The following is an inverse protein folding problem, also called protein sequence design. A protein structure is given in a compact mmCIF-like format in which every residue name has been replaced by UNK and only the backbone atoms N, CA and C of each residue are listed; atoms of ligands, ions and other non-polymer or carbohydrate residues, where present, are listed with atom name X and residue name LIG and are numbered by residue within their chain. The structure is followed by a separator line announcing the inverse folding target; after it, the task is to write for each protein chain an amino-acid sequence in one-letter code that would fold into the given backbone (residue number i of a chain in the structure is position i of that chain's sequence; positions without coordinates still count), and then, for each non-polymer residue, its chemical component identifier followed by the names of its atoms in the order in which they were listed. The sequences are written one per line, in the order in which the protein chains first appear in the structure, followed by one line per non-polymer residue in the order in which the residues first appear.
data_IF_678485052461
#
_entry.id   IF_678485052461
#
_cell.length_a   1.000
_cell.length_b   1.000
_cell.length_c   1.000
_cell.angle_alpha   90.00
_cell.angle_beta   90.00
_cell.angle_gamma   90.00
#
_symmetry.space_group_name_H-M   'P 1'
#
loop_
_entity.id
_entity.type
_entity.pdbx_description
1 polymer ?
#
# COMPACT_ATOMS: atom_id res chain seq x y z
N UNK A 1 -19.29 -3.44 11.98
CA UNK A 1 -18.11 -2.91 13.29
C UNK A 1 -16.79 -3.73 13.04
N UNK A 2 -15.29 -4.05 12.91
CA UNK A 2 -14.53 -4.51 12.88
C UNK A 2 -14.24 -5.67 13.69
N UNK A 3 -15.06 -6.06 15.06
CA UNK A 3 -15.07 -6.87 15.45
C UNK A 3 -16.21 -7.83 15.21
N UNK A 4 -16.97 -7.66 14.35
CA UNK A 4 -17.80 -8.82 13.80
C UNK A 4 -17.16 -9.63 12.37
N UNK A 5 -16.37 -8.78 12.04
CA UNK A 5 -15.14 -9.29 10.77
C UNK A 5 -14.15 -10.22 11.22
N UNK A 6 -14.36 -10.16 12.74
CA UNK A 6 -13.19 -11.23 13.02
C UNK A 6 -13.79 -12.35 13.21
N UNK A 7 -13.56 -13.35 13.18
CA UNK A 7 -13.97 -14.93 13.53
C UNK A 7 -13.67 -14.76 15.25
N UNK A 8 -14.60 -15.26 16.23
CA UNK A 8 -13.46 -15.55 17.69
C UNK A 8 -13.17 -16.66 17.91
N UNK A 9 -13.35 -17.57 16.81
CA UNK A 9 -12.19 -18.66 16.92
C UNK A 9 -10.90 -18.26 16.64
N UNK A 10 -10.26 -17.19 15.94
CA UNK A 10 -9.34 -16.90 15.41
C UNK A 10 -8.50 -15.53 16.15
N UNK A 11 -9.28 -15.30 17.74
CA UNK A 11 -9.03 -14.00 18.50
C UNK A 11 -7.74 -14.49 19.21
N UNK A 12 -6.67 -14.08 19.12
CA UNK A 12 -5.39 -14.58 19.66
C UNK A 12 -5.29 -13.61 20.92
N UNK A 13 -5.16 -13.86 22.32
CA UNK A 13 -5.10 -13.14 23.24
C UNK A 13 -4.47 -12.12 23.90
N UNK A 14 -3.08 -12.60 22.68
CA UNK A 14 -1.39 -11.66 22.99
C UNK A 14 -1.52 -11.00 22.29
N UNK A 15 -2.27 -11.02 20.96
CA UNK A 15 -2.49 -10.21 19.91
C UNK A 15 -3.67 -8.91 19.78
N UNK A 16 -3.24 -7.79 19.32
CA UNK A 16 -4.36 -6.46 19.47
C UNK A 16 -4.75 -6.87 18.30
N UNK A 17 -6.03 -6.31 18.43
CA UNK A 17 -7.27 -6.28 17.22
C UNK A 17 -7.11 -5.52 16.09
N UNK A 18 -5.59 -4.83 16.15
CA UNK A 18 -5.02 -4.23 14.97
C UNK A 18 -4.45 -5.55 14.13
N UNK A 19 -3.98 -6.40 14.63
CA UNK A 19 -3.33 -7.64 14.04
C UNK A 19 -4.10 -8.11 13.24
N UNK A 20 -5.15 -8.94 14.06
CA UNK A 20 -6.96 -9.30 13.63
C UNK A 20 -7.25 -8.60 12.22
N UNK A 21 -7.05 -6.80 12.22
CA UNK A 21 -6.99 -6.70 10.88
C UNK A 21 -6.36 -6.68 9.32
N UNK A 22 -5.22 -6.78 9.87
CA UNK A 22 -4.27 -7.37 8.69
C UNK A 22 -4.55 -8.15 7.80
N UNK A 23 -4.88 -9.23 8.48
CA UNK A 23 -5.62 -10.83 7.85
C UNK A 23 -6.88 -10.61 7.29
N UNK A 24 -7.43 -9.63 7.29
CA UNK A 24 -8.59 -8.92 6.05
C UNK A 24 -8.41 -9.44 4.74
N UNK A 25 -9.40 -10.43 4.26
CA UNK A 25 -9.64 -10.39 2.92
C UNK A 25 -8.42 -11.70 2.82
N UNK A 26 -7.57 -12.57 3.62
CA UNK A 26 -6.77 -13.41 3.37
C UNK A 26 -7.97 -14.83 3.12
N UNK A 27 -7.29 -15.92 2.67
CA UNK A 27 -7.89 -17.06 3.13
C UNK A 27 -7.94 -17.43 4.67
N UNK A 28 -8.10 -18.84 5.27
CA UNK A 28 -8.66 -18.85 6.74
C UNK A 28 -7.29 -19.94 6.72
N UNK A 29 -6.57 -20.31 6.04
CA UNK A 29 -5.71 -21.26 6.24
C UNK A 29 -4.72 -20.07 6.17
N UNK A 30 -4.36 -19.14 5.54
CA UNK A 30 -3.42 -17.97 5.46
C UNK A 30 -3.50 -16.93 6.45
N UNK A 31 -4.79 -16.71 6.90
CA UNK A 31 -5.12 -16.02 7.91
C UNK A 31 -4.66 -16.86 10.03
N UNK A 32 -4.65 -17.99 9.67
CA UNK A 32 -4.37 -18.78 10.81
C UNK A 32 -2.66 -18.61 10.92
N UNK A 33 -1.99 -19.23 9.68
CA UNK A 33 -0.53 -19.40 9.28
C UNK A 33 0.04 -17.82 10.04
N UNK A 34 -0.80 -16.79 9.44
CA UNK A 34 0.43 -15.65 9.64
C UNK A 34 -0.17 -15.25 11.18
N UNK A 35 -1.17 -15.64 12.21
CA UNK A 35 -1.12 -15.08 13.27
C UNK A 35 -0.50 -15.52 14.12
N UNK A 36 -0.46 -17.43 13.92
CA UNK A 36 0.61 -18.11 14.78
C UNK A 36 1.89 -17.48 14.31
N UNK A 37 2.77 -17.39 13.05
CA UNK A 37 3.93 -16.30 12.91
C UNK A 37 3.95 -15.04 13.82
N UNK A 38 2.84 -14.12 13.73
CA UNK A 38 2.86 -13.19 14.12
C UNK A 38 2.68 -13.50 16.09
N UNK A 39 2.63 -14.12 16.69
CA UNK A 39 2.44 -14.86 17.64
C UNK A 39 3.86 -15.15 18.50
N UNK A 40 4.91 -16.25 17.57
CA UNK A 40 5.61 -16.83 17.49
C UNK A 40 6.78 -15.60 17.82
N UNK A 41 6.94 -14.68 16.67
CA UNK A 41 7.91 -13.82 16.20
C UNK A 41 7.58 -12.28 16.98
N UNK A 42 6.39 -12.26 17.86
CA UNK A 42 5.95 -11.37 18.91
C UNK A 42 6.45 -10.01 17.70
N UNK A 43 5.78 -10.12 15.94
CA UNK A 43 5.82 -8.61 15.26
C UNK A 43 4.80 -7.45 15.93
N UNK A 44 5.57 -6.14 15.99
CA UNK A 44 4.52 -5.56 15.95
C UNK A 44 3.55 -5.12 14.79
N UNK A 45 2.57 -4.26 14.66
CA UNK A 45 1.19 -4.44 14.11
C UNK A 45 2.44 -3.74 12.14
N UNK A 46 3.20 -2.94 12.54
CA UNK A 46 3.43 -2.75 11.31
C UNK A 46 4.69 -3.45 10.48
N UNK A 47 5.21 -4.48 10.92
CA UNK A 47 5.94 -5.56 10.62
C UNK A 47 5.33 -6.49 10.03
N UNK A 48 3.88 -7.16 10.65
CA UNK A 48 2.96 -7.60 10.68
C UNK A 48 2.71 -7.53 9.06
N UNK A 49 2.16 -6.43 9.35
CA UNK A 49 1.06 -5.97 7.99
C UNK A 49 2.09 -6.08 7.04
N UNK A 50 3.95 -5.61 6.57
CA UNK A 50 4.54 -5.47 5.78
C UNK A 50 5.05 -7.13 5.09
N UNK A 51 5.12 -7.73 6.16
CA UNK A 51 4.81 -9.19 5.55
C UNK A 51 3.57 -9.88 5.29
N UNK A 52 2.73 -9.44 5.56
CA UNK A 52 1.27 -10.11 4.86
C UNK A 52 1.11 -9.42 3.41
N UNK A 53 0.61 -7.90 3.73
CA UNK A 53 0.44 -6.82 2.49
C UNK A 53 1.41 -6.10 1.66
N UNK A 54 2.88 -6.80 2.11
CA UNK A 54 3.97 -5.96 1.25
C UNK A 54 4.12 -4.69 1.79
N UNK A 55 5.14 -3.76 1.46
CA UNK A 55 5.47 -2.36 1.71
C UNK A 55 4.86 -1.82 0.45
N UNK A 56 4.13 -0.66 0.65
CA UNK A 56 3.23 0.18 -0.18
C UNK A 56 4.48 0.74 -0.67
N UNK A 57 4.67 1.28 -1.90
CA UNK A 57 6.06 1.92 -2.55
C UNK A 57 5.49 3.34 -1.90
N UNK A 58 6.73 4.14 -1.62
CA UNK A 58 6.18 5.58 -0.75
C UNK A 58 6.35 6.11 -2.66
N UNK A 59 5.13 6.44 -2.81
CA UNK A 59 4.46 7.72 -3.84
C UNK A 59 4.78 9.02 -3.89
N UNK A 60 6.14 9.22 -4.09
CA UNK A 60 5.94 10.50 -3.84
C UNK A 60 4.88 11.38 -4.57
N UNK A 61 3.74 12.85 -3.91
CA UNK A 61 2.96 13.23 -4.81
C UNK A 61 4.17 14.35 -5.07
N UNK A 62 4.27 14.60 -6.62
CA UNK A 62 4.43 15.68 -7.44
C UNK A 62 3.68 16.94 -7.61
N UNK A 63 4.04 18.38 -7.79
CA UNK A 63 3.06 18.83 -8.17
C UNK A 63 3.08 18.99 -9.86
N UNK A 64 2.19 19.57 -10.23
CA UNK A 64 1.99 18.94 -11.95
C UNK A 64 2.78 20.39 -12.29
N UNK A 65 3.58 21.39 -11.99
CA UNK A 65 4.80 22.24 -12.18
C UNK A 65 6.44 20.86 -11.89
N UNK A 66 5.97 20.19 -11.24
CA UNK A 66 7.67 19.35 -10.91
C UNK A 66 7.04 17.99 -12.05
N UNK A 67 5.95 17.67 -12.19
CA UNK A 67 5.74 16.77 -13.19
C UNK A 67 6.53 17.39 -15.03
N UNK A 68 6.00 18.56 -15.28
CA UNK A 68 6.16 19.07 -15.55
C UNK A 68 7.51 19.56 -16.65
N UNK A 69 8.33 19.83 -15.12
CA UNK A 69 9.73 20.02 -15.57
C UNK A 69 10.29 19.08 -15.76
N UNK A 70 10.11 17.60 -15.23
CA UNK A 70 10.53 16.54 -15.49
C UNK A 70 10.23 15.66 -16.81
N UNK A 71 8.80 16.16 -17.65
CA UNK A 71 8.93 15.56 -18.86
C UNK A 71 9.70 16.28 -19.89
N UNK A 72 10.18 17.95 -19.38
CA UNK A 72 10.50 18.84 -20.61
C UNK A 72 12.11 18.23 -20.34
N UNK A 73 12.75 17.55 -19.13
CA UNK A 73 14.11 17.22 -18.81
C UNK A 73 13.96 15.75 -19.64
N UNK A 74 13.10 15.09 -19.85
CA UNK A 74 13.26 13.34 -20.24
C UNK A 74 13.07 13.55 -22.01
N UNK A 75 12.19 14.27 -22.64
CA UNK A 75 11.83 14.60 -23.80
C UNK A 75 13.21 15.27 -24.83
N UNK A 76 13.89 16.02 -23.76
CA UNK A 76 15.45 16.93 -24.29
C UNK A 76 16.29 15.82 -24.48
N UNK A 77 16.41 14.87 -23.31
CA UNK A 77 17.15 13.37 -23.42
C UNK A 77 16.81 12.04 -24.51
N UNK A 78 15.97 11.52 -24.18
CA UNK A 78 15.12 10.81 -25.19
C UNK A 78 14.79 10.98 -26.37
N UNK A 79 14.37 12.06 -26.86
CA UNK A 79 13.58 12.68 -28.40
C UNK A 79 12.40 11.98 -28.44
N UNK A 80 11.56 11.46 -27.31
CA UNK A 80 10.45 10.91 -27.25
C UNK A 80 8.84 12.08 -27.56
N UNK A 81 8.04 11.36 -28.08
CA UNK A 81 7.05 12.17 -28.45
C UNK A 81 5.77 13.04 -27.18
N UNK A 82 5.72 14.49 -27.61
CA UNK A 82 5.24 14.77 -26.78
C UNK A 82 3.50 14.60 -26.02
N UNK A 83 3.46 13.03 -26.04
CA UNK A 83 2.28 12.83 -25.34
C UNK A 83 2.46 12.78 -24.28
N UNK A 84 3.74 12.69 -23.21
CA UNK A 84 3.36 12.77 -22.03
C UNK A 84 3.34 14.38 -21.18
N UNK A 85 3.59 15.47 -22.32
CA UNK A 85 3.58 16.69 -21.74
C UNK A 85 2.46 16.94 -21.80
N UNK A 86 1.57 16.67 -23.24
CA UNK A 86 -0.16 17.08 -23.38
C UNK A 86 -0.92 16.07 -22.19
N UNK A 87 -0.85 15.20 -21.96
CA UNK A 87 -1.77 14.80 -20.86
C UNK A 87 -1.40 15.71 -19.32
N UNK A 88 0.10 15.97 -18.90
CA UNK A 88 0.19 16.79 -17.67
C UNK A 88 -0.87 18.08 -17.99
N UNK A 89 -0.46 18.73 -19.19
CA UNK A 89 -1.32 19.76 -20.03
C UNK A 89 -3.04 19.73 -19.32
N UNK A 90 -3.67 18.72 -20.18
CA UNK A 90 -4.98 18.17 -19.92
C UNK A 90 -5.21 18.23 -18.57
N UNK A 91 -4.24 17.68 -17.27
CA UNK A 91 -4.85 16.84 -15.74
C UNK A 91 -4.68 18.79 -15.57
N UNK A 92 -3.82 19.55 -15.85
CA UNK A 92 -4.28 20.71 -15.50
C UNK A 92 -5.34 21.82 -15.20
N UNK A 93 -6.11 21.56 -17.07
CA UNK A 93 -7.36 21.70 -17.07
C UNK A 93 -8.49 21.42 -16.25
N UNK A 94 -8.35 20.13 -15.66
CA UNK A 94 -9.54 19.58 -14.53
C UNK A 94 -9.50 20.41 -13.23
N UNK A 95 -8.38 21.27 -12.99
CA UNK A 95 -8.82 22.13 -11.91
C UNK A 95 -9.71 23.33 -11.46
#
# INVERSE_FOLDING_TARGET
RVCEAIPKNMRRAELRFSHHVVMLGLNREDMDMWLDKCEEEQWSVAEFRRQVKGTKPKVKRWALEELRELVGEFENDVGDEDHARDFLDWLGEQG
#
